data_IF_960119122000
#
_entry.id   IF_960119122000
#
_cell.length_a   1.000
_cell.length_b   1.000
_cell.length_c   1.000
_cell.angle_alpha   90.00
_cell.angle_beta   90.00
_cell.angle_gamma   90.00
#
_symmetry.space_group_name_H-M   'P 1'
#
loop_
_entity.id
_entity.type
_entity.pdbx_description
1 polymer ?
#
# COMPACT_ATOMS: atom_id res chain seq x y z
N UNK A 1 -26.72 1.50 -10.07
CA UNK A 1 -26.23 3.50 -9.24
C UNK A 1 -24.99 3.68 -10.05
N UNK A 2 -25.37 4.71 -10.67
CA UNK A 2 -23.95 5.61 -11.19
C UNK A 2 -23.34 6.29 -9.87
N UNK A 3 -22.15 6.10 -9.90
CA UNK A 3 -21.92 6.94 -8.71
C UNK A 3 -21.70 8.78 -9.55
N UNK A 4 -22.08 9.79 -8.52
CA UNK A 4 -21.63 10.97 -9.35
C UNK A 4 -20.15 11.59 -9.50
N UNK A 5 -19.79 10.71 -9.13
CA UNK A 5 -18.20 11.14 -9.43
C UNK A 5 -17.36 10.67 -11.00
N UNK A 6 -18.12 9.25 -11.30
CA UNK A 6 -17.93 8.63 -12.39
C UNK A 6 -17.59 10.17 -13.72
N UNK A 7 -18.48 10.48 -13.84
CA UNK A 7 -18.31 11.45 -15.38
C UNK A 7 -17.18 12.50 -15.32
N UNK A 8 -16.38 12.75 -14.43
CA UNK A 8 -15.04 14.34 -14.30
C UNK A 8 -14.03 12.88 -13.85
N UNK A 9 -13.90 11.29 -13.81
CA UNK A 9 -12.46 11.07 -13.68
C UNK A 9 -11.82 11.11 -14.78
N UNK A 10 -12.12 10.60 -16.02
CA UNK A 10 -11.46 10.96 -17.39
C UNK A 10 -10.72 12.61 -18.03
N UNK A 11 -11.70 13.05 -17.10
CA UNK A 11 -11.20 14.69 -17.85
C UNK A 11 -10.31 15.02 -17.06
N UNK A 12 -10.47 14.79 -15.54
CA UNK A 12 -9.83 15.32 -14.73
C UNK A 12 -7.88 14.50 -14.75
N UNK A 13 -7.86 13.26 -15.55
CA UNK A 13 -6.76 12.45 -15.73
C UNK A 13 -6.53 13.19 -16.62
N UNK A 14 -7.12 13.63 -17.77
CA UNK A 14 -6.54 13.86 -19.21
C UNK A 14 -5.71 15.48 -18.54
N UNK A 15 -6.77 15.95 -17.67
CA UNK A 15 -5.88 17.54 -17.17
C UNK A 15 -4.30 17.37 -16.28
N UNK A 16 -4.41 16.34 -15.85
CA UNK A 16 -3.21 15.94 -14.66
C UNK A 16 -1.82 15.38 -15.29
N UNK A 17 -2.34 14.51 -16.52
CA UNK A 17 -1.45 13.95 -17.47
C UNK A 17 -0.84 15.64 -18.15
N UNK A 18 -1.66 16.04 -18.76
CA UNK A 18 -1.29 17.44 -19.44
C UNK A 18 -0.22 18.33 -18.59
N UNK A 19 -0.96 18.30 -16.78
CA UNK A 19 -0.50 19.24 -16.34
C UNK A 19 1.14 18.45 -16.31
N UNK A 20 1.52 17.64 -15.51
CA UNK A 20 2.73 17.00 -15.55
C UNK A 20 3.34 16.61 -16.43
N UNK A 21 2.91 16.80 -18.35
CA UNK A 21 3.54 16.30 -18.69
C UNK A 21 4.26 14.53 -19.24
N UNK A 22 2.76 13.71 -18.84
CA UNK A 22 2.88 12.62 -18.44
C UNK A 22 2.41 12.08 -19.86
N UNK A 23 3.44 11.70 -20.82
CA UNK A 23 2.63 10.65 -22.19
C UNK A 23 2.38 9.46 -21.51
N UNK A 24 1.36 9.26 -22.35
CA UNK A 24 0.18 7.76 -22.09
C UNK A 24 -0.94 7.67 -23.40
N UNK A 25 -0.17 6.50 -23.86
CA UNK A 25 -1.71 6.00 -25.25
C UNK A 25 -3.00 5.87 -24.31
N UNK A 26 -3.57 5.47 -25.23
CA UNK A 26 -4.97 5.59 -25.36
C UNK A 26 -5.32 3.92 -23.97
N UNK A 27 -4.96 3.33 -24.22
CA UNK A 27 -5.28 2.11 -23.58
C UNK A 27 -4.42 2.56 -21.99
N UNK A 28 -3.36 3.03 -21.99
CA UNK A 28 -2.97 3.17 -20.82
C UNK A 28 -3.74 4.15 -19.66
N UNK A 29 -4.28 5.19 -20.77
CA UNK A 29 -4.95 6.17 -19.90
C UNK A 29 -6.72 5.35 -19.43
N UNK A 30 -7.40 4.65 -20.15
CA UNK A 30 -8.40 3.74 -19.80
C UNK A 30 -8.12 3.16 -18.92
N UNK A 31 -6.77 2.25 -18.73
CA UNK A 31 -6.35 1.04 -17.52
C UNK A 31 -5.80 2.18 -16.34
N UNK A 32 -5.52 3.18 -16.33
CA UNK A 32 -5.53 4.32 -15.20
C UNK A 32 -7.14 4.90 -14.66
N UNK A 33 -7.41 4.91 -15.94
CA UNK A 33 -9.33 5.63 -14.97
C UNK A 33 -9.79 4.22 -14.26
N UNK A 34 -9.66 3.11 -14.81
CA UNK A 34 -10.44 2.28 -14.41
C UNK A 34 -9.78 1.37 -12.93
N UNK A 35 -8.09 1.50 -12.99
CA UNK A 35 -8.03 1.47 -11.76
C UNK A 35 -8.19 2.82 -10.24
N UNK A 36 -7.97 3.78 -10.79
CA UNK A 36 -8.49 4.98 -10.32
C UNK A 36 -9.77 4.45 -9.13
N UNK A 37 -10.65 4.66 -10.47
CA UNK A 37 -12.26 4.40 -10.09
C UNK A 37 -12.34 3.35 -9.00
N UNK A 38 -11.95 2.16 -9.24
CA UNK A 38 -12.11 1.05 -8.31
C UNK A 38 -11.35 1.35 -7.35
N UNK A 39 -10.57 1.86 -7.19
CA UNK A 39 -9.45 2.38 -6.00
C UNK A 39 -10.44 3.26 -5.17
N UNK A 40 -10.71 4.59 -5.38
CA UNK A 40 -11.60 5.17 -4.90
C UNK A 40 -12.73 4.72 -4.33
N UNK A 41 -13.63 3.75 -5.26
CA UNK A 41 -14.88 3.28 -4.44
C UNK A 41 -14.33 2.12 -3.58
N UNK A 42 -13.01 1.58 -3.50
CA UNK A 42 -13.03 0.21 -2.60
C UNK A 42 -12.55 1.24 -1.35
N UNK A 43 -11.73 2.34 -1.37
CA UNK A 43 -11.30 2.83 -0.28
C UNK A 43 -12.61 3.66 0.31
N UNK A 44 -13.52 3.82 -0.41
CA UNK A 44 -15.04 4.65 0.00
C UNK A 44 -15.93 3.69 0.52
N UNK A 45 -15.62 2.19 0.24
CA UNK A 45 -16.40 1.35 0.79
C UNK A 45 -15.99 0.83 2.48
N UNK A 46 -14.71 1.34 2.60
CA UNK A 46 -13.76 0.75 3.83
C UNK A 46 -14.23 1.73 4.94
N UNK A 47 -14.58 0.72 5.90
CA UNK A 47 -14.66 1.07 7.14
C UNK A 47 -13.81 1.86 7.95
N UNK A 48 -13.37 3.30 7.79
CA UNK A 48 -12.34 4.14 8.08
C UNK A 48 -13.25 5.51 8.97
N UNK A 49 -12.00 5.77 9.94
CA UNK A 49 -12.61 6.98 10.61
C UNK A 49 -11.42 8.11 10.41
N UNK A 50 -11.92 9.23 9.56
CA UNK A 50 -10.96 10.52 9.36
C UNK A 50 -10.09 11.00 10.63
N UNK A 51 -10.66 10.36 11.93
CA UNK A 51 -9.99 10.52 13.11
C UNK A 51 -8.75 9.79 13.53
N UNK A 52 -8.05 8.92 13.05
CA UNK A 52 -7.25 8.32 12.86
C UNK A 52 -5.63 9.20 12.56
N UNK A 53 -5.53 10.37 13.12
CA UNK A 53 -4.31 11.26 13.21
C UNK A 53 -4.05 12.07 11.93
N UNK A 54 -2.71 11.83 11.57
CA UNK A 54 -2.17 12.26 10.25
C UNK A 54 -2.01 11.35 8.90
N UNK A 55 -3.24 10.13 9.31
CA UNK A 55 -3.18 9.19 8.35
C UNK A 55 -4.82 8.92 7.30
N UNK A 56 -4.54 9.06 6.07
CA UNK A 56 -5.17 8.99 5.45
C UNK A 56 -5.51 8.57 4.44
N UNK A 57 -7.12 8.18 3.54
CA UNK A 57 -7.14 7.38 2.68
C UNK A 57 -7.53 8.62 1.56
N UNK A 58 -7.23 8.21 -0.05
CA UNK A 58 -7.53 9.00 -0.65
C UNK A 58 -9.01 9.17 -1.29
N UNK A 59 -9.76 10.05 -1.26
CA UNK A 59 -11.17 10.39 -1.69
C UNK A 59 -11.04 11.01 -3.35
N UNK A 60 -10.11 11.42 -3.83
CA UNK A 60 -9.78 12.14 -4.74
C UNK A 60 -8.85 11.47 -6.04
N UNK A 61 -8.94 11.95 -7.29
CA UNK A 61 -8.29 11.83 -8.65
C UNK A 61 -6.68 12.35 -8.04
N UNK A 62 -6.93 13.45 -8.04
CA UNK A 62 -5.52 14.48 -7.15
C UNK A 62 -4.61 13.42 -6.58
N UNK A 63 -5.34 13.63 -5.56
CA UNK A 63 -4.84 12.38 -4.13
C UNK A 63 -4.07 11.12 -4.53
N UNK A 64 -4.95 10.28 -5.43
CA UNK A 64 -4.74 8.84 -6.29
C UNK A 64 -3.36 9.12 -6.92
N UNK A 65 -3.44 10.17 -8.23
CA UNK A 65 -2.51 10.63 -8.70
C UNK A 65 -1.06 10.93 -8.13
N UNK A 66 -1.32 12.09 -7.34
CA UNK A 66 0.12 12.26 -6.30
C UNK A 66 0.80 11.19 -5.96
N UNK A 67 -0.23 9.77 -5.26
CA UNK A 67 0.45 8.83 -4.67
C UNK A 67 1.27 7.98 -5.63
N UNK A 68 0.93 8.16 -6.81
CA UNK A 68 1.17 7.41 -8.37
C UNK A 68 2.64 8.21 -8.35
N UNK A 69 2.57 8.87 -7.68
CA UNK A 69 3.76 9.58 -9.15
C UNK A 69 4.74 9.99 -7.50
N UNK A 70 4.42 9.78 -6.35
CA UNK A 70 5.11 9.51 -5.08
C UNK A 70 5.97 8.10 -5.12
N UNK A 71 5.27 7.16 -5.26
CA UNK A 71 5.95 5.64 -5.56
C UNK A 71 6.83 5.28 -7.07
N UNK A 72 6.42 6.35 -8.34
CA UNK A 72 7.45 6.18 -8.90
C UNK A 72 9.12 6.51 -8.41
N UNK A 73 8.81 8.15 -7.80
CA UNK A 73 9.67 8.70 -7.71
C UNK A 73 10.69 7.94 -6.40
N UNK A 74 9.94 7.22 -5.48
CA UNK A 74 10.40 6.62 -4.68
C UNK A 74 11.37 4.91 -4.73
N UNK A 75 10.77 4.01 -5.84
CA UNK A 75 11.11 3.10 -6.74
C UNK A 75 12.74 3.91 -7.32
N UNK A 76 12.26 4.81 -8.15
CA UNK A 76 13.62 5.31 -9.46
C UNK A 76 14.84 6.15 -8.09
N UNK A 77 14.96 6.39 -6.62
CA UNK A 77 15.69 6.69 -5.91
C UNK A 77 16.61 5.77 -5.50
N UNK A 78 15.29 4.33 -5.26
CA UNK A 78 16.02 2.86 -5.19
C UNK A 78 16.58 1.87 -6.68
N UNK A 79 16.35 2.36 -7.28
CA UNK A 79 16.53 1.50 -8.17
C UNK A 79 15.83 0.10 -9.18
N UNK A 80 14.39 0.35 -8.40
CA UNK A 80 13.67 -0.87 -8.16
C UNK A 80 13.00 -0.84 -9.48
N UNK A 81 12.77 0.05 -10.25
CA UNK A 81 11.68 0.21 -11.57
C UNK A 81 11.82 -0.69 -12.58
N UNK A 82 12.80 -2.06 -12.20
CA UNK A 82 13.23 -3.28 -12.95
C UNK A 82 12.26 -4.04 -12.40
N UNK A 83 12.27 -3.93 -10.79
CA UNK A 83 11.37 -4.93 -10.60
C UNK A 83 9.77 -4.64 -10.60
N UNK A 84 9.46 -3.19 -9.91
CA UNK A 84 8.22 -2.62 -10.04
C UNK A 84 8.47 -1.41 -11.10
N UNK A 85 8.13 -1.94 -12.17
CA UNK A 85 7.97 -0.85 -13.36
C UNK A 85 6.67 -0.22 -13.26
N UNK A 86 6.52 1.29 -13.89
CA UNK A 86 5.58 2.05 -13.96
C UNK A 86 4.72 1.95 -14.99
N UNK A 87 3.38 1.70 -14.74
CA UNK A 87 2.39 1.54 -16.12
C UNK A 87 2.75 2.51 -16.80
N UNK A 88 2.50 3.85 -16.92
CA UNK A 88 2.87 4.81 -17.18
C UNK A 88 4.10 5.43 -16.70
N UNK A 89 4.90 5.95 -17.54
CA UNK A 89 6.19 6.77 -17.14
C UNK A 89 6.13 7.64 -15.97
N UNK A 90 6.45 7.68 -14.80
CA UNK A 90 6.38 8.54 -14.06
C UNK A 90 5.08 8.52 -12.48
N UNK A 91 4.22 7.01 -12.88
CA UNK A 91 2.98 6.63 -12.61
C UNK A 91 3.23 5.16 -12.03
N UNK A 92 3.50 5.25 -10.88
CA UNK A 92 3.44 3.82 -10.13
C UNK A 92 2.16 3.17 -9.86
N UNK A 93 1.20 2.22 -10.40
CA UNK A 93 -0.11 1.38 -9.76
C UNK A 93 -0.12 0.12 -10.38
N UNK A 94 -0.88 -0.43 -10.38
CA UNK A 94 -1.45 -2.06 -10.72
C UNK A 94 -2.65 -2.08 -10.13
N UNK A 95 -3.14 -3.43 -10.76
CA UNK A 95 -4.27 -3.73 -11.01
C UNK A 95 -4.51 -4.36 -9.04
N UNK A 96 -3.34 -4.79 -8.27
CA UNK A 96 -3.87 -4.46 -7.35
C UNK A 96 -3.75 -3.75 -6.01
N UNK A 97 -4.16 -1.96 -6.38
CA UNK A 97 -4.42 -1.11 -6.30
C UNK A 97 -6.25 -0.83 -6.40
N UNK A 98 -7.20 -1.74 -6.81
CA UNK A 98 -9.08 -1.96 -7.41
C UNK A 98 -9.03 -2.34 -5.97
N UNK A 99 -8.46 -3.79 -5.09
CA UNK A 99 -8.79 -4.03 -3.93
C UNK A 99 -7.93 -3.62 -2.73
N UNK A 100 -7.11 -2.70 -2.78
CA UNK A 100 -6.44 -2.06 -1.90
C UNK A 100 -6.98 -0.67 -0.90
N UNK A 101 -6.83 -1.05 0.37
CA UNK A 101 -6.92 0.64 1.31
C UNK A 101 -5.50 1.06 1.18
N UNK A 102 -5.05 2.18 0.39
CA UNK A 102 -4.03 3.00 -0.04
C UNK A 102 -4.31 4.26 1.45
N UNK A 103 -2.92 4.01 1.95
CA UNK A 103 -2.90 5.04 2.97
C UNK A 103 -1.63 6.04 2.76
N UNK A 104 -1.96 7.00 3.19
CA UNK A 104 -0.92 8.26 3.59
C UNK A 104 -0.82 8.96 3.98
N UNK A 105 0.11 9.26 4.73
CA UNK A 105 0.63 10.78 5.42
C UNK A 105 0.91 11.73 4.52
N UNK A 106 0.63 13.19 5.20
CA UNK A 106 1.02 14.43 4.54
C UNK A 106 2.17 15.39 5.91
N UNK A 107 2.87 16.52 5.32
CA UNK A 107 3.03 16.96 6.48
C UNK A 107 3.32 18.10 5.66
N UNK A 108 3.13 19.46 6.07
CA UNK A 108 3.29 21.01 5.49
C UNK A 108 2.35 20.84 3.74
N UNK A 109 1.36 20.11 4.15
CA UNK A 109 0.44 19.86 3.10
C UNK A 109 0.99 18.94 2.05
N UNK A 110 2.10 18.59 1.73
CA UNK A 110 2.64 17.30 0.68
C UNK A 110 2.71 16.06 1.49
N UNK A 111 2.12 15.19 0.59
CA UNK A 111 2.55 13.91 1.01
C UNK A 111 4.13 13.50 1.10
N UNK A 112 4.25 12.59 2.14
CA UNK A 112 5.70 12.57 2.45
C UNK A 112 5.78 10.75 2.97
N UNK A 113 4.46 9.82 2.92
CA UNK A 113 4.65 8.62 2.50
C UNK A 113 3.49 7.99 2.56
N UNK A 114 3.39 6.67 1.89
CA UNK A 114 2.40 6.06 1.56
C UNK A 114 2.77 4.21 1.69
N UNK A 115 1.44 3.67 2.35
CA UNK A 115 1.74 1.76 1.97
C UNK A 115 -0.06 1.75 1.45
N UNK A 116 0.20 0.38 1.00
CA UNK A 116 -0.53 -0.32 0.26
C UNK A 116 -1.65 -1.56 1.11
N UNK A 117 -2.46 -1.73 1.92
CA UNK A 117 -3.27 -2.47 2.20
C UNK A 117 -3.97 -3.43 0.91
N UNK A 118 -3.47 -4.86 0.53
CA UNK A 118 -4.51 -4.81 -0.34
C UNK A 118 -5.33 -6.41 -0.12
N UNK A 119 -6.20 -6.30 -0.11
CA UNK A 119 -7.40 -7.44 0.57
C UNK A 119 -7.48 -8.44 -0.41
N UNK A 120 -7.35 -9.58 0.14
CA UNK A 120 -7.56 -10.88 -0.37
C UNK A 120 -8.67 -11.02 -1.07
N UNK A 121 -8.89 -11.60 -2.75
CA UNK A 121 -9.86 -11.20 -3.81
C UNK A 121 -9.43 -12.63 -4.46
N UNK A 122 -10.54 -12.30 -5.25
CA UNK A 122 -10.74 -13.70 -6.66
C UNK A 122 -8.98 -13.89 -7.10
N UNK A 123 -7.93 -12.64 -7.77
CA UNK A 123 -7.05 -12.07 -8.23
C UNK A 123 -6.10 -12.37 -7.25
N UNK A 124 -6.36 -13.08 -6.15
CA UNK A 124 -5.25 -13.62 -4.80
C UNK A 124 -4.19 -12.58 -4.73
N UNK A 125 -3.11 -12.16 -3.95
CA UNK A 125 -2.25 -11.64 -3.45
C UNK A 125 -0.71 -11.28 -4.47
N UNK A 126 -0.62 -10.38 -4.86
CA UNK A 126 0.69 -10.22 -5.54
C UNK A 126 1.70 -11.21 -4.99
N UNK A 127 2.04 -11.59 -3.79
CA UNK A 127 3.15 -12.28 -3.44
C UNK A 127 2.70 -14.08 -3.94
N UNK A 128 1.27 -14.37 -3.90
CA UNK A 128 0.95 -15.91 -4.93
C UNK A 128 2.06 -15.79 -5.77
N UNK A 129 2.40 -14.71 -6.56
CA UNK A 129 3.42 -15.25 -7.93
C UNK A 129 4.57 -16.06 -7.45
N UNK A 130 5.32 -15.55 -6.03
CA UNK A 130 6.51 -16.00 -5.92
C UNK A 130 6.10 -17.19 -4.66
N UNK A 131 5.27 -17.46 -4.10
CA UNK A 131 4.98 -17.98 -2.48
C UNK A 131 3.28 -18.33 -2.25
N UNK A 132 2.79 -19.41 -2.14
CA UNK A 132 1.48 -19.32 -2.02
C UNK A 132 1.35 -19.62 -0.92
N UNK A 133 -0.05 -18.84 -0.75
CA UNK A 133 -0.84 -18.94 0.73
C UNK A 133 -2.25 -19.44 0.50
N UNK A 134 -2.52 -20.90 0.00
CA UNK A 134 -3.06 -20.98 0.02
C UNK A 134 -3.53 -22.00 1.55
N UNK A 135 -2.74 -22.34 1.91
CA UNK A 135 -2.74 -22.93 3.05
C UNK A 135 -3.23 -22.17 4.36
N UNK A 136 -3.10 -20.97 3.91
CA UNK A 136 -3.75 -19.98 5.41
C UNK A 136 -4.95 -19.81 5.17
N UNK A 137 -5.10 -19.93 3.27
CA UNK A 137 -6.53 -19.58 3.23
C UNK A 137 -7.77 -20.66 3.57
N UNK A 138 -7.01 -21.48 3.29
CA UNK A 138 -8.11 -22.71 3.67
C UNK A 138 -8.05 -22.85 5.49
N UNK A 139 -7.39 -22.51 6.27
CA UNK A 139 -7.49 -22.14 7.67
C UNK A 139 -8.52 -20.79 7.82
N UNK A 140 -9.18 -20.51 6.95
CA UNK A 140 -9.72 -19.31 7.07
C UNK A 140 -9.53 -18.08 7.29
N UNK A 141 -8.24 -17.73 7.45
CA UNK A 141 -7.43 -16.31 7.71
C UNK A 141 -8.10 -15.46 6.71
N UNK A 142 -8.55 -14.32 7.08
CA UNK A 142 -9.01 -13.03 6.09
C UNK A 142 -7.52 -12.46 6.23
N UNK A 143 -7.20 -12.52 4.84
CA UNK A 143 -6.19 -12.17 4.75
C UNK A 143 -5.72 -10.61 4.07
N UNK A 144 -5.01 -9.74 4.26
CA UNK A 144 -4.35 -8.64 3.43
C UNK A 144 -2.99 -8.94 3.27
N UNK A 145 -2.24 -8.51 2.37
CA UNK A 145 -0.80 -8.01 2.17
C UNK A 145 -0.73 -6.90 2.54
N UNK A 146 0.27 -6.42 2.73
CA UNK A 146 1.32 -5.22 3.27
C UNK A 146 2.34 -5.08 2.14
N UNK A 147 2.11 -3.45 0.94
CA UNK A 147 2.99 -3.67 -0.09
C UNK A 147 2.99 -2.42 -0.33
N UNK A 148 4.10 -1.91 -0.75
CA UNK A 148 4.40 -0.03 -1.25
C UNK A 148 4.60 0.55 -0.29
N UNK A 149 5.11 0.52 1.05
CA UNK A 149 5.41 1.06 2.23
C UNK A 149 6.73 1.87 2.21
N UNK A 150 6.56 3.02 1.63
CA UNK A 150 7.46 4.30 0.86
C UNK A 150 7.33 5.28 1.55
N UNK A 151 8.41 6.11 2.28
CA UNK A 151 8.77 7.33 2.82
C UNK A 151 9.21 7.92 1.80
N UNK A 152 9.07 9.15 1.81
CA UNK A 152 10.08 10.50 1.00
C UNK A 152 10.82 11.35 2.04
N UNK A 153 12.31 10.80 2.04
CA UNK A 153 13.07 10.96 3.18
C UNK A 153 13.70 12.58 2.76
N UNK A 154 13.29 13.02 3.36
CA UNK A 154 14.11 14.44 3.27
C UNK A 154 14.73 14.89 4.18
N UNK A 155 15.17 13.95 5.69
CA UNK A 155 15.90 14.51 6.61
C UNK A 155 16.63 12.95 7.06
N UNK A 156 17.47 13.14 7.76
CA UNK A 156 18.16 12.12 8.59
C UNK A 156 17.52 11.48 9.62
N UNK A 157 16.91 10.09 10.02
CA UNK A 157 16.02 9.26 10.94
C UNK A 157 14.95 8.96 10.53
N UNK A 158 14.48 7.93 11.46
CA UNK A 158 13.07 7.44 11.37
C UNK A 158 11.79 8.70 11.79
N UNK A 159 11.06 9.45 10.85
CA UNK A 159 10.30 10.11 11.08
C UNK A 159 9.39 9.57 11.21
N UNK A 160 8.27 10.21 11.14
CA UNK A 160 6.63 9.91 11.80
C UNK A 160 5.67 8.99 10.91
N UNK A 161 6.25 9.53 9.61
CA UNK A 161 5.71 8.33 8.69
C UNK A 161 5.32 6.88 8.78
N UNK A 162 6.78 6.23 9.48
CA UNK A 162 6.56 4.69 9.44
C UNK A 162 5.67 4.31 10.89
N UNK A 163 5.58 5.10 12.08
CA UNK A 163 4.67 4.90 12.87
C UNK A 163 3.66 5.32 12.62
N UNK A 164 2.92 6.33 11.68
CA UNK A 164 1.50 6.87 11.45
C UNK A 164 1.34 5.52 10.30
N UNK A 165 2.17 4.91 9.17
CA UNK A 165 0.94 4.37 8.05
C UNK A 165 1.12 2.90 9.07
N UNK A 166 2.25 2.45 10.24
CA UNK A 166 1.71 0.83 10.99
C UNK A 166 0.65 0.94 11.25
N UNK A 167 0.04 2.17 12.10
CA UNK A 167 -0.93 2.85 13.08
C UNK A 167 -2.66 2.32 11.91
N UNK A 168 -2.66 3.42 11.21
CA UNK A 168 -3.14 3.18 10.04
C UNK A 168 -3.48 2.05 9.17
N UNK A 169 -2.76 1.13 9.01
CA UNK A 169 -2.49 -0.29 8.65
C UNK A 169 -3.38 -1.24 9.19
N UNK A 170 -2.78 -0.88 10.84
CA UNK A 170 -3.81 -2.21 11.72
C UNK A 170 -5.18 -1.52 12.04
N UNK A 171 -5.26 -0.17 12.04
CA UNK A 171 -6.79 0.82 12.17
C UNK A 171 -7.65 -0.42 11.16
N UNK A 172 -7.30 -0.10 9.73
CA UNK A 172 -7.94 -0.34 8.27
C UNK A 172 -8.14 -1.93 8.75
N UNK A 173 -7.21 -2.65 9.04
CA UNK A 173 -7.08 -4.28 9.12
C UNK A 173 -8.14 -4.40 10.24
N UNK A 174 -8.23 -3.86 11.54
CA UNK A 174 -8.99 -4.10 13.05
C UNK A 174 -10.71 -3.81 12.44
N UNK A 175 -10.80 -2.49 12.11
CA UNK A 175 -11.77 -1.89 11.66
C UNK A 175 -12.81 -2.25 10.22
N UNK A 176 -12.14 -3.55 9.27
CA UNK A 176 -12.68 -4.04 8.52
C UNK A 176 -12.30 -5.56 8.50
N UNK A 177 -12.47 -6.61 9.75
CA UNK A 177 -12.79 -7.43 10.30
C UNK A 177 -11.47 -8.70 9.94
N UNK A 178 -9.98 -8.33 9.28
CA UNK A 178 -9.18 -8.48 9.08
C UNK A 178 -7.99 -8.91 9.98
N UNK A 179 -7.50 -10.36 10.58
CA UNK A 179 -6.90 -10.73 11.33
C UNK A 179 -5.54 -10.83 11.00
N UNK A 180 -4.99 -11.03 9.36
CA UNK A 180 -3.78 -11.57 9.33
C UNK A 180 -3.51 -10.45 8.06
N UNK A 181 -2.04 -10.31 8.16
CA UNK A 181 -1.29 -9.63 7.74
C UNK A 181 -0.11 -10.35 6.68
N UNK A 182 0.08 -10.13 5.53
CA UNK A 182 1.34 -11.12 4.98
C UNK A 182 2.09 -9.78 4.22
N UNK A 183 3.30 -9.94 4.36
CA UNK A 183 4.37 -8.96 3.57
C UNK A 183 6.12 -9.65 3.60
N UNK A 184 6.00 -9.22 2.20
CA UNK A 184 7.81 -9.39 1.54
C UNK A 184 8.50 -8.22 2.23
N UNK A 185 9.80 -8.69 3.09
CA UNK A 185 10.41 -7.36 3.69
C UNK A 185 11.78 -8.31 3.72
N UNK A 186 12.87 -7.07 3.31
CA UNK A 186 14.72 -7.34 3.56
C UNK A 186 14.44 -8.29 5.41
N UNK A 187 15.01 -9.01 4.98
CA UNK A 187 15.96 -9.91 6.31
C UNK A 187 16.26 -8.74 7.44
N UNK A 188 17.06 -7.72 7.23
CA UNK A 188 17.68 -6.97 8.01
C UNK A 188 16.39 -6.34 8.94
N UNK A 189 15.02 -5.99 8.13
CA UNK A 189 13.97 -4.90 9.36
C UNK A 189 13.54 -6.02 9.94
N UNK A 190 13.54 -6.80 10.21
CA UNK A 190 12.53 -8.04 10.79
C UNK A 190 12.60 -7.86 12.38
N UNK A 191 13.86 -7.37 12.62
CA UNK A 191 14.18 -7.02 14.29
C UNK A 191 13.42 -6.03 14.74
N UNK A 192 12.48 -5.24 13.93
CA UNK A 192 11.57 -4.26 14.96
C UNK A 192 10.31 -4.64 14.84
N UNK A 193 9.94 -5.32 13.84
CA UNK A 193 8.82 -5.84 13.72
C UNK A 193 8.48 -7.24 14.43
N UNK A 194 9.52 -8.08 14.94
CA UNK A 194 9.52 -9.29 16.33
C UNK A 194 8.81 -8.57 17.50
N UNK A 195 9.32 -7.31 17.52
CA UNK A 195 8.62 -6.51 18.97
C UNK A 195 7.27 -6.27 19.01
N UNK A 196 6.78 -6.28 17.79
CA UNK A 196 5.05 -5.71 17.10
C UNK A 196 4.49 -6.90 18.19
N UNK A 197 4.90 -8.36 18.32
CA UNK A 197 3.90 -9.37 18.72
C UNK A 197 2.94 -10.02 17.59
N UNK A 198 3.36 -11.55 17.27
CA UNK A 198 1.99 -11.63 16.32
C UNK A 198 2.79 -12.09 14.97
N UNK A 199 3.76 -11.60 15.02
CA UNK A 199 4.83 -11.67 13.71
C UNK A 199 4.89 -12.89 14.00
N UNK A 200 5.07 -13.88 12.68
CA UNK A 200 5.83 -14.95 11.98
C UNK A 200 7.05 -15.22 10.77
N UNK A 201 7.84 -15.44 10.80
CA UNK A 201 8.25 -15.42 9.40
C UNK A 201 7.83 -17.26 8.70
N UNK A 202 7.33 -17.15 7.53
CA UNK A 202 6.74 -18.08 6.89
C UNK A 202 7.81 -18.51 5.58
N UNK A 203 8.51 -17.80 5.55
CA UNK A 203 9.42 -18.26 4.39
C UNK A 203 10.76 -17.59 4.05
N UNK A 204 11.68 -17.86 4.16
CA UNK A 204 13.15 -17.30 3.59
C UNK A 204 13.66 -17.26 1.71
N UNK A 205 13.10 -16.21 1.57
CA UNK A 205 13.54 -15.34 -0.22
C UNK A 205 15.11 -15.68 -0.15
N UNK A 206 16.21 -16.57 -1.02
CA UNK A 206 17.32 -15.64 -1.10
C UNK A 206 17.23 -14.33 -2.33
N UNK A 207 16.14 -13.95 -3.43
CA UNK A 207 16.03 -13.04 -4.06
C UNK A 207 14.45 -13.20 -4.04
N UNK A 208 14.02 -11.86 -4.23
CA UNK A 208 12.43 -11.27 -4.88
C UNK A 208 12.73 -10.75 -6.37
N UNK A 209 12.20 -11.40 -6.69
CA UNK A 209 12.31 -10.88 -8.90
C UNK A 209 13.83 -11.08 -8.79
N UNK A 210 13.88 -9.29 -9.31
CA UNK A 210 15.35 -9.24 -9.86
C UNK A 210 16.48 -8.50 -8.26
N UNK A 211 15.79 -8.46 -7.74
CA UNK A 211 16.29 -8.40 -6.26
C UNK A 211 17.11 -9.24 -5.63
N UNK A 212 18.40 -8.93 -5.94
CA UNK A 212 19.02 -10.13 -5.40
C UNK A 212 20.17 -10.01 -3.65
N UNK A 213 18.74 -9.63 -3.37
CA UNK A 213 18.42 -9.67 -1.46
C UNK A 213 18.22 -10.66 -0.60
N UNK A 214 18.73 -11.31 0.21
CA UNK A 214 17.73 -11.82 1.19
C UNK A 214 16.70 -11.52 1.99
N UNK A 215 15.10 -11.87 1.65
CA UNK A 215 13.99 -11.34 2.16
C UNK A 215 13.55 -12.79 3.00
N UNK A 216 12.34 -11.96 3.05
CA UNK A 216 11.26 -12.98 4.24
C UNK A 216 10.01 -12.69 4.15
N UNK A 217 9.51 -13.81 3.71
CA UNK A 217 7.93 -13.76 3.90
C UNK A 217 7.27 -13.79 5.37
N UNK A 218 6.59 -12.84 6.05
CA UNK A 218 5.92 -12.65 7.33
C UNK A 218 4.77 -12.84 6.85
N UNK A 219 4.30 -13.19 8.28
CA UNK A 219 2.68 -13.00 8.59
C UNK A 219 2.78 -11.97 10.02
N UNK A 220 1.59 -11.96 10.09
CA UNK A 220 1.39 -10.57 11.45
C UNK A 220 -0.33 -11.05 11.61
N UNK A 221 -0.39 -11.47 12.82
CA UNK A 221 -1.50 -11.77 13.24
C UNK A 221 -2.00 -10.53 14.22
N UNK A 222 -3.08 -9.95 13.99
CA UNK A 222 -3.31 -8.32 14.72
C UNK A 222 -3.44 -8.43 15.96
N UNK A 223 -4.29 -9.63 16.22
CA UNK A 223 -4.93 -9.67 17.14
C UNK A 223 -4.14 -10.16 18.62
N UNK A 224 -2.83 -10.40 17.90
CA UNK A 224 -1.67 -10.96 18.99
C UNK A 224 -0.92 -9.44 19.35
N UNK A 225 -0.94 -8.61 19.03
CA UNK A 225 0.08 -7.60 19.05
C UNK A 225 0.55 -7.30 20.88
N UNK A 226 2.10 -7.08 20.48
CA UNK A 226 2.23 -6.75 22.42
C UNK A 226 2.42 -5.62 23.00
N UNK A 227 2.30 -5.39 24.24
CA UNK A 227 2.46 -4.31 24.63
C UNK A 227 3.22 -3.01 24.53
N UNK A 228 4.33 -3.55 23.67
CA UNK A 228 5.29 -2.59 23.06
C UNK A 228 4.73 -2.23 21.79
N UNK A 229 3.77 -2.63 21.19
CA UNK A 229 2.73 -2.09 20.04
C UNK A 229 2.12 -1.36 20.47
N UNK A 230 0.92 -1.43 21.66
CA UNK A 230 0.00 -0.81 22.05
C UNK A 230 0.76 0.60 22.55
N UNK A 231 1.68 0.29 23.30
CA UNK A 231 2.18 1.42 23.49
C UNK A 231 3.17 2.87 22.86
N UNK A 232 3.34 1.81 21.78
CA UNK A 232 4.10 3.34 20.85
C UNK A 232 3.47 3.56 19.56
N UNK A 233 2.49 2.66 19.14
CA UNK A 233 1.74 2.96 17.90
C UNK A 233 0.33 3.29 18.36
N UNK A 234 -0.33 2.18 19.50
CA UNK A 234 -1.98 3.00 19.41
C UNK A 234 -2.17 3.93 20.64
N UNK A 235 -1.05 3.98 21.73
CA UNK A 235 -1.44 5.22 22.77
C UNK A 235 -1.37 6.26 22.28
N UNK A 236 -2.69 7.29 22.91
CA UNK A 236 -2.61 8.25 22.13
C UNK A 236 -2.68 9.15 23.73
#
# INVERSE_FOLDING_TARGET
MTYPYLNNTHEKIETLLMKYKIDATPDQKNNLTFIMEKTLAFNNSLNWDQSIGEVFLPKTVDELFEIYMLRSQVYGKLNYDKEFPDSIQGLNFDLYDTCSAILYTKANAKMTGTCRVIFDSDTKLPMDKNFSLDYMREENKHLVELSRLMIERECKGLGQEPKLLTKGTYEVMKKNGKTTMVSVMVHEHFKLYDKFGGFSIESELKTYGTLSIPFIITSWEIDQISPFFKKVFLAV
#
